data_IF_802311708271
#
_entry.id   IF_802311708271
#
_cell.length_a   1.000
_cell.length_b   1.000
_cell.length_c   1.000
_cell.angle_alpha   90.00
_cell.angle_beta   90.00
_cell.angle_gamma   90.00
#
_symmetry.space_group_name_H-M   'P 1'
#
loop_
_entity.id
_entity.type
_entity.pdbx_description
1 polymer ?
#
# COMPACT_ATOMS: atom_id res chain seq x y z
N UNK A 1 -18.80 -3.86 12.39
CA UNK A 1 -19.18 -4.82 13.99
C UNK A 1 -18.23 -3.94 15.02
N UNK A 2 -16.86 -4.94 14.70
CA UNK A 2 -15.76 -4.49 15.33
C UNK A 2 -15.46 -3.16 15.90
N UNK A 3 -15.42 -2.44 14.81
CA UNK A 3 -15.22 -0.72 15.07
C UNK A 3 -16.27 -0.35 15.74
N UNK A 4 -17.30 -0.45 15.89
CA UNK A 4 -18.25 0.32 16.72
C UNK A 4 -17.96 -0.55 18.64
N UNK A 5 -17.65 -1.31 18.66
CA UNK A 5 -17.31 -2.04 19.85
C UNK A 5 -16.13 -1.55 20.44
N UNK A 6 -15.43 -1.24 19.25
CA UNK A 6 -13.84 -0.60 20.11
C UNK A 6 -14.24 0.56 20.62
N UNK A 7 -15.21 1.57 20.35
CA UNK A 7 -15.46 3.06 20.29
C UNK A 7 -16.22 2.70 22.15
N UNK A 8 -17.01 1.70 22.21
CA UNK A 8 -17.74 1.26 23.39
C UNK A 8 -16.84 0.86 24.64
N UNK A 9 -16.65 1.65 25.52
CA UNK A 9 -15.95 0.60 26.44
C UNK A 9 -16.34 -0.47 27.41
N UNK A 10 -17.33 -0.53 27.48
CA UNK A 10 -18.38 -2.32 27.58
C UNK A 10 -17.89 -3.00 26.73
N UNK A 11 -17.79 -2.91 25.74
CA UNK A 11 -17.70 -4.16 24.41
C UNK A 11 -15.96 -3.96 24.10
N UNK A 12 -14.98 -2.99 24.38
CA UNK A 12 -13.62 -2.94 24.18
C UNK A 12 -12.90 -4.20 24.71
N UNK A 13 -13.03 -4.63 25.45
CA UNK A 13 -11.89 -5.45 25.86
C UNK A 13 -12.96 -6.80 24.79
N UNK A 14 -13.71 -7.44 24.56
CA UNK A 14 -14.50 -8.17 23.65
C UNK A 14 -13.65 -7.84 22.01
N UNK A 15 -13.81 -6.60 21.73
CA UNK A 15 -14.08 -6.42 20.80
C UNK A 15 -11.92 -6.34 20.54
N UNK A 16 -11.20 -6.02 21.24
CA UNK A 16 -9.83 -6.53 21.42
C UNK A 16 -9.39 -7.72 21.13
N UNK A 17 -10.17 -8.43 21.81
CA UNK A 17 -9.84 -9.99 21.95
C UNK A 17 -10.02 -10.85 20.58
N UNK A 18 -11.83 -10.38 20.51
CA UNK A 18 -11.85 -10.69 18.95
C UNK A 18 -11.01 -10.21 17.77
N UNK A 19 -10.34 -9.20 17.85
CA UNK A 19 -9.34 -8.60 16.81
C UNK A 19 -7.89 -9.53 16.89
N UNK A 20 -7.51 -9.84 17.64
CA UNK A 20 -6.56 -10.68 18.42
C UNK A 20 -6.74 -11.96 17.52
N UNK A 21 -7.65 -12.81 18.09
CA UNK A 21 -8.33 -14.01 17.38
C UNK A 21 -8.50 -14.02 15.66
N UNK A 22 -8.96 -13.21 15.70
CA UNK A 22 -9.24 -13.02 13.85
C UNK A 22 -7.84 -12.97 13.34
N UNK A 23 -6.55 -12.03 14.09
CA UNK A 23 -5.43 -11.75 13.29
C UNK A 23 -4.55 -13.45 13.50
N UNK A 24 -4.30 -13.85 14.55
CA UNK A 24 -3.93 -14.73 14.99
C UNK A 24 -4.30 -16.41 13.60
N UNK A 25 -5.68 -16.59 13.71
CA UNK A 25 -6.28 -17.40 12.89
C UNK A 25 -5.71 -17.03 11.44
N UNK A 26 -6.00 -16.03 10.78
CA UNK A 26 -5.35 -15.51 9.82
C UNK A 26 -3.94 -15.98 9.31
N UNK A 27 -2.89 -15.68 10.15
CA UNK A 27 -1.49 -16.02 10.03
C UNK A 27 -1.33 -18.18 10.43
N UNK A 28 -2.17 -18.35 11.12
CA UNK A 28 -2.16 -19.93 11.21
C UNK A 28 -2.69 -20.21 9.30
N UNK A 29 -3.42 -19.62 9.55
CA UNK A 29 -4.68 -20.41 7.92
C UNK A 29 -3.51 -19.73 6.53
N UNK A 30 -2.03 -18.95 7.01
CA UNK A 30 -1.31 -18.89 5.62
C UNK A 30 -2.01 -17.55 5.20
N UNK A 31 -3.00 -16.65 5.43
CA UNK A 31 -4.30 -15.98 4.19
C UNK A 31 -2.91 -14.81 4.13
N UNK A 32 -2.94 -14.78 2.97
CA UNK A 32 -2.10 -13.69 1.95
C UNK A 32 -2.04 -12.17 2.88
N UNK A 33 -1.39 -11.36 2.89
CA UNK A 33 -1.52 -10.16 3.07
C UNK A 33 -2.71 -9.19 2.13
N UNK A 34 -2.39 -9.57 0.54
CA UNK A 34 -3.65 -9.32 -0.27
C UNK A 34 -5.10 -9.21 -0.19
N UNK A 35 -4.96 -10.70 0.55
CA UNK A 35 -6.50 -10.90 1.00
C UNK A 35 -6.93 -10.39 1.97
N UNK A 36 -6.13 -10.18 3.28
CA UNK A 36 -6.55 -9.94 4.48
C UNK A 36 -6.69 -8.56 4.11
N UNK A 37 -5.85 -7.64 3.04
CA UNK A 37 -6.24 -6.28 2.80
C UNK A 37 -8.11 -6.47 1.90
N UNK A 38 -9.15 -7.06 1.84
CA UNK A 38 -9.94 -7.79 0.91
C UNK A 38 -11.14 -7.92 2.37
N UNK A 39 -10.71 -8.56 2.67
CA UNK A 39 -11.47 -8.51 4.40
C UNK A 39 -11.64 -7.58 5.59
N UNK A 40 -10.44 -6.68 5.44
CA UNK A 40 -11.01 -5.34 5.62
C UNK A 40 -12.04 -4.15 5.12
N UNK A 41 -12.24 -4.63 3.67
CA UNK A 41 -13.11 -3.54 2.98
C UNK A 41 -12.06 -2.66 2.68
N UNK A 42 -10.52 -2.73 2.78
CA UNK A 42 -9.96 -1.62 2.12
C UNK A 42 -9.55 -1.88 1.11
N UNK A 43 -9.95 -2.24 0.12
CA UNK A 43 -10.08 -2.16 -1.61
C UNK A 43 -11.45 -1.55 -2.29
N UNK A 44 -12.66 -1.36 -0.60
CA UNK A 44 -13.59 -0.37 -1.02
C UNK A 44 -13.18 0.89 -0.70
N UNK A 45 -12.04 1.06 0.01
CA UNK A 45 -11.91 2.28 0.53
C UNK A 45 -11.50 3.58 -0.05
N UNK A 46 -11.00 3.05 -1.67
CA UNK A 46 -11.12 4.13 -2.32
C UNK A 46 -9.98 5.09 -1.89
N UNK A 47 -10.03 6.22 -2.31
CA UNK A 47 -9.38 7.53 -1.73
C UNK A 47 -8.32 7.82 -0.36
N UNK A 48 -9.75 7.35 0.27
CA UNK A 48 -9.29 7.03 1.53
C UNK A 48 -8.50 5.92 2.47
N UNK A 49 -8.32 5.17 1.25
CA UNK A 49 -7.57 3.71 1.61
C UNK A 49 -6.07 4.17 2.62
N UNK A 50 -5.29 4.51 2.31
CA UNK A 50 -3.80 5.03 3.35
C UNK A 50 -4.75 5.80 4.70
N UNK A 51 -5.63 6.69 4.90
CA UNK A 51 -6.05 7.23 5.96
C UNK A 51 -7.36 6.59 6.54
N UNK A 52 -7.88 5.17 6.31
CA UNK A 52 -8.74 4.22 6.47
C UNK A 52 -8.10 3.79 8.08
N UNK A 53 -8.78 3.73 9.00
CA UNK A 53 -8.68 3.07 10.24
C UNK A 53 -7.37 1.63 10.52
N UNK A 54 -8.49 1.04 9.64
CA UNK A 54 -8.16 -0.93 9.60
C UNK A 54 -6.59 -0.55 8.40
N UNK A 55 -6.28 0.31 8.11
CA UNK A 55 -4.79 0.27 7.07
C UNK A 55 -3.72 0.23 7.98
N UNK A 56 -3.53 0.76 9.13
CA UNK A 56 -2.73 0.50 10.00
C UNK A 56 -2.72 -0.83 10.41
N UNK A 57 -3.61 -1.50 11.07
CA UNK A 57 -4.08 -3.11 10.99
C UNK A 57 -3.75 -3.87 9.96
N UNK A 58 -4.03 -3.50 8.73
CA UNK A 58 -3.37 -4.36 7.60
C UNK A 58 -1.49 -4.33 7.76
N UNK A 59 -1.08 -3.23 7.60
CA UNK A 59 0.02 -3.24 7.46
C UNK A 59 0.62 -4.09 8.92
N UNK A 60 0.35 -4.07 10.18
CA UNK A 60 0.54 -5.02 11.27
C UNK A 60 0.42 -6.33 10.97
N UNK A 61 -0.32 -6.69 10.16
CA UNK A 61 -1.04 -8.10 10.04
C UNK A 61 0.48 -8.40 8.61
N UNK A 62 0.73 -7.74 7.81
CA UNK A 62 1.85 -7.93 6.83
C UNK A 62 2.73 -7.91 7.32
N UNK A 63 3.43 -6.96 8.00
CA UNK A 63 4.54 -7.40 9.28
C UNK A 63 5.13 -8.75 9.64
N UNK A 64 3.74 -8.91 10.28
CA UNK A 64 3.79 -10.32 10.97
C UNK A 64 3.74 -11.44 10.24
N UNK A 65 2.88 -11.32 8.47
CA UNK A 65 3.45 -12.67 7.77
C UNK A 65 4.29 -13.06 7.32
N UNK A 66 5.19 -11.31 7.00
CA UNK A 66 6.53 -11.51 6.37
C UNK A 66 7.10 -11.99 7.74
N UNK A 67 7.22 -11.73 8.58
CA UNK A 67 8.16 -12.37 9.85
C UNK A 67 7.88 -14.01 10.03
N UNK A 68 6.74 -14.07 9.83
CA UNK A 68 6.73 -15.80 9.78
C UNK A 68 6.26 -16.69 8.94
N UNK A 69 6.44 -15.76 7.44
CA UNK A 69 6.44 -16.75 6.17
C UNK A 69 7.95 -15.82 5.22
N UNK A 70 8.78 -15.93 5.59
CA UNK A 70 9.59 -15.50 4.82
C UNK A 70 9.85 -15.41 3.13
N UNK A 71 9.57 -16.64 3.05
CA UNK A 71 9.59 -16.94 1.57
C UNK A 71 8.54 -16.73 0.88
N UNK A 72 7.41 -16.09 1.15
CA UNK A 72 6.22 -15.03 1.05
C UNK A 72 6.18 -13.67 1.20
N UNK A 73 7.47 -13.04 1.57
CA UNK A 73 6.99 -11.96 1.84
C UNK A 73 6.17 -10.61 0.76
N UNK A 74 6.08 -9.99 1.27
CA UNK A 74 5.47 -9.21 0.15
C UNK A 74 5.96 -7.68 1.01
N UNK A 75 5.04 -6.64 0.60
CA UNK A 75 5.64 -5.31 0.37
C UNK A 75 4.14 -4.07 0.64
N UNK A 76 4.01 -3.21 1.29
CA UNK A 76 2.60 -1.94 1.10
C UNK A 76 2.79 -2.21 -0.29
N UNK A 77 3.63 -1.47 -0.87
CA UNK A 77 3.05 -1.36 -2.34
C UNK A 77 2.75 -2.71 -3.27
N UNK A 78 3.21 -3.71 -2.92
CA UNK A 78 2.60 -5.16 -3.56
C UNK A 78 1.23 -5.48 -3.56
N UNK A 79 0.95 -4.76 -2.03
CA UNK A 79 -0.61 -5.14 -1.18
C UNK A 79 -1.46 -4.11 -1.64
N UNK A 80 -1.09 -2.95 -2.40
CA UNK A 80 -1.59 -1.85 -3.08
C UNK A 80 -1.87 -2.78 -4.42
N UNK A 81 -1.02 -2.33 -5.20
CA UNK A 81 -1.31 -2.74 -6.28
C UNK A 81 -1.99 -4.82 -6.83
N UNK A 82 -2.06 -5.01 -5.72
CA UNK A 82 -2.31 -6.69 -5.61
C UNK A 82 -4.45 -6.32 -5.91
N UNK A 83 -4.67 -5.02 -5.29
CA UNK A 83 -5.71 -4.92 -5.20
C UNK A 83 -6.36 -3.51 -5.74
N UNK A 84 -5.46 -2.59 -6.16
CA UNK A 84 -6.00 -1.41 -7.23
C UNK A 84 -5.16 -1.50 -8.10
N UNK A 85 -5.31 -0.88 -9.14
CA UNK A 85 -4.37 -0.37 -10.36
C UNK A 85 -3.36 0.76 -10.19
N UNK A 86 -2.36 0.64 -11.13
CA UNK A 86 -1.71 1.99 -10.73
C UNK A 86 -2.60 3.61 -10.82
N UNK A 87 -3.54 3.26 -11.66
CA UNK A 87 -4.10 4.72 -11.75
C UNK A 87 -4.87 5.02 -10.68
N UNK A 88 -5.32 3.92 -9.88
CA UNK A 88 -6.11 4.42 -8.39
C UNK A 88 -5.29 4.43 -7.49
N UNK A 89 -3.91 3.75 -7.25
CA UNK A 89 -3.00 4.03 -6.32
C UNK A 89 -2.44 5.45 -6.31
N UNK A 90 -2.41 5.97 -7.54
CA UNK A 90 -2.14 7.58 -7.79
C UNK A 90 -2.99 8.84 -7.45
N UNK A 91 -4.35 8.02 -7.43
CA UNK A 91 -5.61 9.25 -6.79
C UNK A 91 -5.25 9.28 -5.52
N UNK A 92 -4.90 7.50 -4.56
CA UNK A 92 -4.90 7.37 -3.34
C UNK A 92 -3.71 8.40 -2.72
N UNK A 93 -2.50 8.09 -3.73
CA UNK A 93 -1.26 9.11 -3.17
C UNK A 93 -1.93 10.58 -2.73
N UNK A 94 -2.76 11.47 -4.09
CA UNK A 94 -2.42 12.43 -4.37
C UNK A 94 -3.61 13.10 -3.43
N UNK A 95 -4.96 11.99 -2.72
CA UNK A 95 -5.45 12.17 -2.00
C UNK A 95 -4.83 12.53 -0.54
N UNK A 96 -3.72 11.32 -0.46
CA UNK A 96 -3.49 11.21 1.16
C UNK A 96 -2.73 12.54 1.13
N UNK A 97 -1.08 12.97 0.40
CA UNK A 97 -0.74 13.86 0.12
C UNK A 97 -1.48 15.12 0.54
N UNK A 98 -2.74 15.50 0.79
CA UNK A 98 -2.94 16.89 1.30
C UNK A 98 -3.25 16.44 2.66
N UNK A 99 -3.38 15.22 3.73
CA UNK A 99 -3.06 15.46 4.95
C UNK A 99 -1.32 14.92 5.41
N UNK A 100 -1.28 16.12 6.39
CA UNK A 100 0.34 16.15 6.42
C UNK A 100 0.53 15.08 6.89
N UNK A 101 -0.23 14.55 7.91
CA UNK A 101 0.18 13.20 8.55
C UNK A 101 0.37 11.91 7.67
N UNK A 102 -0.19 11.98 6.48
CA UNK A 102 0.09 10.78 5.69
C UNK A 102 1.31 10.95 4.51
N UNK A 103 1.75 12.31 4.53
CA UNK A 103 2.27 12.60 3.25
C UNK A 103 3.95 11.65 3.55
N UNK A 104 4.59 11.69 4.46
CA UNK A 104 5.92 10.58 4.79
C UNK A 104 5.47 9.51 3.80
N UNK A 105 4.39 8.69 4.52
CA UNK A 105 4.11 7.57 3.63
C UNK A 105 4.12 7.62 2.29
N UNK A 106 3.37 8.54 1.75
CA UNK A 106 2.74 8.27 0.56
C UNK A 106 4.61 8.81 0.03
N UNK A 107 5.14 9.76 0.41
CA UNK A 107 6.22 9.93 -0.46
C UNK A 107 7.44 8.66 -0.83
N UNK A 108 6.73 7.45 0.14
CA UNK A 108 7.92 6.52 0.70
C UNK A 108 7.29 5.49 -0.62
N UNK A 109 5.87 5.56 -0.90
CA UNK A 109 5.06 4.49 -1.29
C UNK A 109 5.03 4.82 -2.79
N UNK A 110 5.24 5.91 -3.41
CA UNK A 110 5.56 6.88 -4.46
C UNK A 110 7.00 6.17 -4.97
N UNK A 111 8.13 6.24 -4.15
CA UNK A 111 9.39 5.89 -4.33
C UNK A 111 9.59 4.08 -4.96
N UNK A 112 8.61 3.43 -3.77
CA UNK A 112 8.32 2.23 -4.08
C UNK A 112 7.38 1.48 -5.27
N UNK A 113 6.75 2.43 -5.66
CA UNK A 113 5.73 2.39 -7.10
C UNK A 113 6.75 2.29 -8.25
N UNK A 114 7.49 3.60 -8.28
CA UNK A 114 8.92 3.57 -9.14
C UNK A 114 9.70 2.87 -9.42
N UNK A 115 10.12 1.79 -8.14
CA UNK A 115 10.87 1.12 -8.20
C UNK A 115 10.23 -0.12 -8.71
N UNK A 116 8.84 -0.31 -8.08
CA UNK A 116 8.32 -1.51 -8.95
C UNK A 116 8.42 -1.08 -10.47
N UNK A 117 7.85 0.10 -11.56
CA UNK A 117 8.06 0.37 -13.05
C UNK A 117 9.25 -0.06 -13.11
N UNK A 118 10.63 0.37 -12.78
CA UNK A 118 12.00 0.20 -13.28
C UNK A 118 12.12 -1.39 -12.92
N UNK A 119 12.05 -2.08 -12.21
CA UNK A 119 12.13 -3.68 -12.73
C UNK A 119 11.11 -4.14 -13.17
N UNK A 120 9.77 -3.45 -13.80
CA UNK A 120 8.53 -3.98 -14.83
C UNK A 120 9.50 -3.46 -16.33
N UNK A 121 10.20 -2.13 -16.12
CA UNK A 121 11.12 -2.04 -17.28
C UNK A 121 9.93 -1.50 -18.15
N UNK A 122 9.27 -0.77 -17.52
CA UNK A 122 7.69 -0.27 -18.27
C UNK A 122 8.01 1.35 -19.07
N UNK A 123 7.68 1.18 -20.22
CA UNK A 123 8.53 2.41 -20.78
C UNK A 123 7.77 3.84 -20.69
N UNK A 124 8.82 4.78 -20.89
CA UNK A 124 8.17 5.97 -20.48
C UNK A 124 7.18 6.84 -21.07
N UNK A 125 6.91 6.85 -22.26
CA UNK A 125 5.94 7.08 -22.99
C UNK A 125 4.96 6.15 -22.98
N UNK A 126 4.42 5.38 -22.11
CA UNK A 126 3.55 4.01 -22.01
C UNK A 126 2.76 4.92 -20.43
N UNK A 127 4.03 5.02 -19.77
CA UNK A 127 3.56 5.70 -18.32
C UNK A 127 3.17 7.07 -18.49
N UNK A 128 3.60 7.79 -19.24
CA UNK A 128 2.83 9.53 -19.66
C UNK A 128 1.69 9.24 -20.31
N UNK A 129 1.34 8.68 -21.16
CA UNK A 129 0.16 8.06 -21.90
C UNK A 129 -1.23 7.47 -20.57
N UNK A 130 -0.40 6.53 -19.78
CA UNK A 130 -1.15 6.47 -19.23
C UNK A 130 -1.64 7.01 -17.84
N UNK A 131 -1.23 8.26 -17.84
CA UNK A 131 -1.14 8.97 -16.34
C UNK A 131 -1.55 10.29 -16.60
N UNK A 132 -1.36 11.30 -18.07
CA UNK A 132 -2.06 12.06 -18.22
C UNK A 132 -2.86 12.86 -17.55
N UNK A 133 -3.86 12.32 -17.36
CA UNK A 133 -5.29 12.37 -16.61
C UNK A 133 -5.10 12.83 -15.32
N UNK A 134 -4.25 12.06 -14.76
CA UNK A 134 -3.71 12.24 -13.27
C UNK A 134 -2.69 13.92 -12.76
N UNK A 135 -3.49 13.81 -12.10
CA UNK A 135 -2.85 15.05 -11.23
C UNK A 135 -1.68 14.64 -10.57
N UNK A 136 -0.61 15.47 -10.59
CA UNK A 136 0.59 15.65 -10.57
C UNK A 136 1.85 14.43 -10.90
N UNK A 137 1.28 13.73 -11.92
CA UNK A 137 1.70 12.55 -12.77
C UNK A 137 2.93 12.66 -13.07
N UNK A 138 3.14 14.10 -13.62
CA UNK A 138 4.58 14.63 -14.23
C UNK A 138 5.99 14.37 -13.08
N UNK A 139 6.01 14.76 -11.74
CA UNK A 139 6.52 14.58 -10.65
C UNK A 139 6.74 13.30 -10.76
N UNK A 140 5.50 12.08 -10.70
CA UNK A 140 6.41 10.90 -10.99
C UNK A 140 7.23 9.67 -11.73
N UNK A 141 6.47 10.70 -13.17
CA UNK A 141 7.49 10.53 -14.37
C UNK A 141 8.74 11.08 -14.41
N UNK A 142 8.83 12.34 -14.07
CA UNK A 142 10.24 12.88 -13.84
C UNK A 142 11.15 12.32 -13.13
N UNK A 143 10.82 11.69 -11.59
CA UNK A 143 11.71 11.01 -10.76
C UNK A 143 11.99 9.51 -10.70
N UNK A 144 11.04 8.79 -11.85
CA UNK A 144 11.08 7.95 -12.58
C UNK A 144 12.58 7.65 -13.79
N UNK A 145 12.22 8.85 -14.59
CA UNK A 145 13.51 9.29 -15.57
C UNK A 145 14.45 9.55 -14.79
N UNK A 146 14.54 10.05 -14.23
CA UNK A 146 15.82 10.90 -13.32
C UNK A 146 16.55 9.10 -12.41
N UNK A 147 15.67 8.37 -11.84
CA UNK A 147 15.87 6.92 -11.38
C UNK A 147 16.79 6.29 -12.51
N UNK A 148 16.07 5.88 -13.68
CA UNK A 148 16.65 5.51 -14.51
C UNK A 148 17.87 5.83 -15.21
N UNK A 149 17.95 7.42 -15.09
CA UNK A 149 19.75 7.67 -15.36
C UNK A 149 20.71 7.88 -14.59
N UNK A 150 20.45 7.86 -13.21
CA UNK A 150 21.36 7.48 -12.00
C UNK A 150 21.42 5.76 -12.62
N UNK A 151 20.72 4.55 -12.48
CA UNK A 151 21.24 3.53 -12.93
C UNK A 151 21.97 2.98 -13.98
N UNK A 152 21.72 3.83 -14.95
CA UNK A 152 22.30 3.66 -16.38
C UNK A 152 23.84 4.48 -16.25
N UNK A 153 23.93 4.97 -15.73
CA UNK A 153 25.40 5.95 -15.17
C UNK A 153 26.09 5.23 -14.10
N UNK A 154 25.55 3.90 -13.28
CA UNK A 154 26.23 3.64 -11.99
C UNK A 154 26.86 1.95 -12.89
N UNK A 155 26.46 1.70 -13.86
CA UNK A 155 26.94 0.48 -14.45
C UNK A 155 28.81 0.71 -15.55
N UNK A 156 29.00 1.66 -15.40
CA UNK A 156 29.97 1.96 -16.40
C UNK A 156 31.06 1.80 -15.39
N UNK A 157 31.56 1.65 -14.64
CA UNK A 157 32.64 1.85 -13.24
C UNK A 157 32.86 -0.04 -12.23
#
# INVERSE_FOLDING_TARGET
MIERAIKNPNTLSIAKSVEREWHQYWLAEKRLPQQAFRYLDLDKAGANTLAHPKFQTWVEYLDNFNQLYPEQKTTIIDGLRANYNDINILHIFNTAKKDPSTEKLVAKLQSSLIDKWVAEKEPVETLKRRFDHIPDYEEMIARYVEKLSTLSGNNNT
#
